data_IF_126595016651
#
_entry.id   IF_126595016651
#
_cell.length_a   1.000
_cell.length_b   1.000
_cell.length_c   1.000
_cell.angle_alpha   90.00
_cell.angle_beta   90.00
_cell.angle_gamma   90.00
#
_symmetry.space_group_name_H-M   'P 1'
#
loop_
_entity.id
_entity.type
_entity.pdbx_description
1 polymer ?
#
# COMPACT_ATOMS: atom_id res chain seq x y z
N UNK A 1 13.24 16.47 -25.59
CA UNK A 1 15.16 15.89 -25.42
C UNK A 1 15.07 15.16 -23.95
N UNK A 2 14.35 15.32 -22.80
CA UNK A 2 14.56 14.90 -21.60
C UNK A 2 13.66 13.52 -21.12
N UNK A 3 12.90 12.71 -21.80
CA UNK A 3 12.23 11.75 -22.08
C UNK A 3 12.69 10.47 -22.42
N UNK A 4 13.93 10.69 -23.48
CA UNK A 4 15.00 10.05 -24.13
C UNK A 4 15.82 9.33 -22.87
N UNK A 5 15.97 10.41 -21.76
CA UNK A 5 17.27 10.41 -20.88
C UNK A 5 16.47 9.23 -19.57
N UNK A 6 15.51 9.35 -19.71
CA UNK A 6 14.95 8.71 -18.42
C UNK A 6 15.02 7.41 -18.85
N UNK A 7 14.40 7.03 -19.93
CA UNK A 7 13.95 5.65 -20.50
C UNK A 7 15.82 4.90 -21.15
N UNK A 8 16.75 5.91 -21.25
CA UNK A 8 17.82 5.58 -21.69
C UNK A 8 18.91 5.14 -20.49
N UNK A 9 18.80 5.68 -19.59
CA UNK A 9 19.36 5.23 -18.15
C UNK A 9 18.45 4.21 -17.53
N UNK A 10 16.98 3.71 -17.51
CA UNK A 10 16.54 2.53 -17.56
C UNK A 10 17.36 1.73 -18.12
N UNK A 11 17.15 2.09 -19.30
CA UNK A 11 17.62 0.62 -20.00
C UNK A 11 19.41 0.36 -20.04
N UNK A 12 20.18 1.29 -19.97
CA UNK A 12 21.13 0.89 -19.71
C UNK A 12 21.73 0.65 -18.40
N UNK A 13 20.98 0.93 -17.53
CA UNK A 13 21.22 0.50 -16.26
C UNK A 13 20.38 -1.28 -16.17
N UNK A 14 19.32 -1.53 -16.25
CA UNK A 14 18.92 -2.58 -16.45
C UNK A 14 19.81 -3.73 -17.54
N UNK A 15 20.90 -3.15 -18.54
CA UNK A 15 21.42 -3.56 -19.30
C UNK A 15 22.40 -4.45 -18.53
N UNK A 16 23.31 -3.42 -17.53
CA UNK A 16 24.28 -3.50 -16.67
C UNK A 16 23.50 -4.15 -15.50
N UNK A 17 22.91 -4.10 -15.06
CA UNK A 17 22.25 -4.71 -13.71
C UNK A 17 21.80 -6.20 -14.70
N UNK A 18 21.49 -6.13 -15.37
CA UNK A 18 20.87 -7.73 -15.77
C UNK A 18 22.88 -8.49 -16.40
N UNK A 19 23.13 -8.41 -16.56
CA UNK A 19 24.31 -8.68 -16.96
C UNK A 19 24.99 -9.21 -15.80
N UNK A 20 25.26 -8.39 -15.17
CA UNK A 20 25.79 -8.63 -12.88
C UNK A 20 24.85 -10.19 -12.98
N UNK A 21 23.36 -9.86 -12.67
CA UNK A 21 22.70 -10.87 -12.43
C UNK A 21 22.35 -12.28 -12.96
N UNK A 22 22.90 -12.15 -14.39
CA UNK A 22 23.56 -13.74 -14.76
C UNK A 22 24.89 -14.39 -15.34
N UNK A 23 25.60 -13.53 -14.38
CA UNK A 23 27.09 -14.36 -14.17
C UNK A 23 26.34 -15.48 -12.93
N UNK A 24 25.65 -15.41 -12.01
CA UNK A 24 25.56 -16.50 -11.94
C UNK A 24 24.50 -17.71 -12.21
N UNK A 25 25.16 -19.02 -12.54
CA UNK A 25 24.66 -20.00 -13.07
C UNK A 25 23.51 -20.49 -12.53
N UNK A 26 23.18 -20.66 -11.27
CA UNK A 26 22.09 -20.55 -10.71
C UNK A 26 20.92 -19.79 -11.00
N UNK A 27 21.14 -18.26 -11.32
CA UNK A 27 20.33 -17.21 -11.93
C UNK A 27 20.06 -17.62 -12.45
N UNK A 28 21.42 -17.66 -14.05
CA UNK A 28 20.66 -17.47 -15.44
C UNK A 28 19.55 -19.23 -15.38
N UNK A 29 19.81 -20.29 -14.89
CA UNK A 29 18.37 -21.34 -15.57
C UNK A 29 17.31 -20.28 -14.55
N UNK A 30 17.42 -20.35 -13.55
CA UNK A 30 16.05 -19.30 -12.92
C UNK A 30 15.47 -18.33 -14.11
N UNK A 31 16.23 -17.40 -14.59
CA UNK A 31 15.44 -16.49 -15.55
C UNK A 31 15.23 -16.78 -17.27
N UNK A 32 16.04 -18.16 -17.16
CA UNK A 32 15.72 -18.58 -18.42
C UNK A 32 14.36 -19.81 -18.51
N UNK A 33 14.55 -20.33 -17.40
CA UNK A 33 12.93 -20.50 -16.85
C UNK A 33 11.79 -19.65 -16.88
N UNK A 34 11.72 -18.80 -16.25
CA UNK A 34 11.15 -17.80 -15.79
C UNK A 34 10.38 -16.98 -17.05
N UNK A 35 11.46 -16.89 -17.38
CA UNK A 35 11.61 -16.12 -18.95
C UNK A 35 10.30 -17.16 -20.10
N UNK A 36 10.41 -18.01 -19.85
CA UNK A 36 9.52 -18.68 -20.73
C UNK A 36 8.52 -18.98 -20.49
N UNK A 37 7.86 -19.16 -19.49
CA UNK A 37 6.96 -19.37 -18.46
C UNK A 37 6.15 -18.05 -18.95
N UNK A 38 6.90 -16.65 -18.54
CA UNK A 38 6.60 -14.99 -19.30
C UNK A 38 6.01 -15.08 -20.83
N UNK A 39 7.20 -15.64 -21.25
CA UNK A 39 6.60 -15.54 -22.74
C UNK A 39 5.51 -15.93 -23.08
N UNK A 40 5.28 -17.41 -22.69
CA UNK A 40 4.04 -18.10 -23.00
C UNK A 40 2.56 -17.53 -22.17
N UNK A 41 2.72 -16.77 -21.11
CA UNK A 41 1.77 -15.76 -20.75
C UNK A 41 1.24 -14.91 -21.62
N UNK A 42 2.74 -13.95 -21.90
CA UNK A 42 2.03 -13.21 -22.83
C UNK A 42 1.44 -13.64 -24.40
N UNK A 43 2.05 -14.22 -24.49
CA UNK A 43 1.69 -15.19 -26.03
C UNK A 43 -0.18 -15.38 -25.66
N UNK A 44 -0.23 -15.82 -24.85
CA UNK A 44 -1.68 -16.53 -24.33
C UNK A 44 -2.75 -14.84 -24.49
N UNK A 45 -2.30 -13.67 -23.75
CA UNK A 45 -2.46 -12.48 -23.69
C UNK A 45 -2.89 -11.80 -24.94
N UNK A 46 -2.12 -12.15 -25.85
CA UNK A 46 -1.86 -11.83 -27.36
C UNK A 46 -2.89 -12.38 -28.12
N UNK A 47 -3.79 -13.62 -28.18
CA UNK A 47 -4.45 -14.72 -28.54
C UNK A 47 -5.51 -14.69 -28.44
N UNK A 48 -5.61 -14.24 -27.06
CA UNK A 48 -7.17 -14.21 -26.36
C UNK A 48 -7.58 -12.69 -25.52
N UNK A 49 -7.86 -11.68 -26.29
CA UNK A 49 -8.13 -10.27 -26.02
C UNK A 49 -8.98 -10.59 -24.98
N UNK A 50 -10.21 -11.42 -25.51
CA UNK A 50 -11.23 -11.24 -24.47
C UNK A 50 -11.41 -11.83 -23.23
N UNK A 51 -10.55 -13.02 -22.78
CA UNK A 51 -9.94 -12.80 -21.48
C UNK A 51 -9.32 -12.43 -20.51
N UNK A 52 -8.16 -11.58 -21.60
CA UNK A 52 -7.68 -10.17 -20.53
C UNK A 52 -8.48 -8.91 -20.32
N UNK A 53 -9.59 -8.72 -21.52
CA UNK A 53 -10.78 -7.68 -20.79
C UNK A 53 -11.42 -8.34 -19.68
N UNK A 54 -11.57 -9.70 -19.39
CA UNK A 54 -12.96 -9.80 -18.80
C UNK A 54 -11.68 -9.58 -17.18
N UNK A 55 -10.39 -10.69 -17.10
CA UNK A 55 -9.79 -10.02 -16.10
C UNK A 55 -9.28 -8.93 -15.57
N UNK A 56 -9.04 -8.10 -16.18
CA UNK A 56 -8.67 -6.34 -16.18
C UNK A 56 -10.00 -5.92 -15.40
N UNK A 57 -11.47 -6.46 -15.98
CA UNK A 57 -12.70 -5.74 -15.45
C UNK A 57 -12.80 -6.25 -13.60
N UNK A 58 -12.74 -7.86 -13.80
CA UNK A 58 -12.88 -8.14 -12.56
C UNK A 58 -12.02 -7.67 -11.29
N UNK A 59 -10.71 -7.14 -12.15
CA UNK A 59 -9.51 -6.86 -10.85
C UNK A 59 -10.00 -5.28 -10.51
N UNK A 60 -10.69 -4.12 -11.64
CA UNK A 60 -10.91 -3.44 -11.53
C UNK A 60 -12.38 -3.09 -10.42
N UNK A 61 -13.47 -4.02 -11.08
CA UNK A 61 -14.45 -4.29 -10.04
C UNK A 61 -13.97 -4.62 -8.49
N UNK A 62 -13.13 -5.50 -8.53
CA UNK A 62 -12.46 -6.22 -7.17
C UNK A 62 -11.65 -4.92 -6.61
N UNK A 63 -11.10 -4.16 -6.64
CA UNK A 63 -10.51 -2.78 -6.40
C UNK A 63 -11.07 -2.03 -6.50
N UNK A 64 -12.55 -1.54 -6.81
CA UNK A 64 -13.45 -0.30 -6.50
C UNK A 64 -14.24 -0.86 -5.36
N UNK A 65 -14.36 -2.18 -5.39
CA UNK A 65 -15.33 -2.65 -4.37
C UNK A 65 -14.06 -2.74 -2.72
N UNK A 66 -13.22 -3.25 -3.07
CA UNK A 66 -12.13 -2.96 -1.78
C UNK A 66 -11.71 -1.45 -1.36
N UNK A 67 -11.68 -0.85 -2.57
CA UNK A 67 -11.69 0.77 -2.31
C UNK A 67 -12.96 1.31 -1.55
N UNK A 68 -14.15 1.26 -2.02
CA UNK A 68 -15.26 1.70 -1.17
C UNK A 68 -15.39 0.80 0.13
N UNK A 69 -15.02 -0.38 -0.31
CA UNK A 69 -15.35 -0.74 2.10
C UNK A 69 -14.07 -0.52 2.52
N UNK A 70 -12.89 -0.29 1.85
CA UNK A 70 -11.92 0.99 3.00
C UNK A 70 -11.99 1.96 3.28
N UNK A 71 -12.54 3.09 2.54
CA UNK A 71 -13.32 4.41 2.90
C UNK A 71 -14.38 3.97 3.56
N UNK A 72 -15.02 3.23 3.60
CA UNK A 72 -16.55 2.93 4.39
C UNK A 72 -15.56 2.96 5.95
N UNK A 73 -14.71 1.62 6.19
CA UNK A 73 -13.89 1.49 7.49
C UNK A 73 -13.45 2.60 7.94
N UNK A 74 -12.38 3.73 7.03
CA UNK A 74 -12.21 5.05 7.72
C UNK A 74 -12.67 5.84 8.56
N UNK A 75 -14.15 5.95 7.75
CA UNK A 75 -14.79 7.02 8.31
C UNK A 75 -15.21 6.38 9.27
N UNK A 76 -15.61 5.41 9.62
CA UNK A 76 -15.72 4.77 10.88
C UNK A 76 -14.74 4.89 11.77
N UNK A 77 -13.68 4.53 11.57
CA UNK A 77 -12.35 5.02 12.59
C UNK A 77 -12.13 6.16 13.15
N UNK A 78 -12.50 6.95 12.14
CA UNK A 78 -12.60 8.62 12.65
C UNK A 78 -13.80 8.84 13.03
N UNK A 79 -14.76 8.72 12.88
CA UNK A 79 -15.47 8.77 14.03
C UNK A 79 -15.03 7.96 15.58
N UNK A 80 -15.32 6.96 15.50
CA UNK A 80 -15.08 6.36 16.66
C UNK A 80 -13.50 7.26 17.29
N UNK A 81 -12.33 7.53 16.97
CA UNK A 81 -11.43 8.12 17.15
C UNK A 81 -12.36 9.80 17.53
N UNK A 82 -13.05 10.43 17.22
CA UNK A 82 -13.11 11.85 17.43
C UNK A 82 -14.10 11.24 18.89
N UNK A 83 -15.07 10.09 18.95
CA UNK A 83 -15.63 10.03 20.11
C UNK A 83 -14.81 9.84 21.16
N UNK A 84 -13.60 8.93 20.83
CA UNK A 84 -12.62 8.29 21.88
C UNK A 84 -11.68 9.78 22.55
N UNK A 85 -11.76 10.55 21.79
CA UNK A 85 -10.79 12.31 22.11
C UNK A 85 -11.92 12.69 22.70
N UNK A 86 -13.25 13.07 22.57
CA UNK A 86 -13.84 13.60 23.15
C UNK A 86 -14.42 13.13 24.64
N UNK A 87 -14.10 11.81 24.57
CA UNK A 87 -14.50 11.29 26.33
C UNK A 87 -13.17 11.12 27.02
N UNK A 88 -11.49 11.25 26.18
CA UNK A 88 -10.31 11.80 27.03
C UNK A 88 -10.50 13.01 27.32
N UNK A 89 -11.34 14.30 26.56
CA UNK A 89 -11.46 15.46 26.64
C UNK A 89 -12.38 15.47 28.33
N UNK A 90 -13.69 15.39 28.14
CA UNK A 90 -14.09 15.48 29.45
C UNK A 90 -13.40 14.37 30.82
N UNK A 91 -13.11 13.63 30.19
CA UNK A 91 -12.23 12.42 31.66
C UNK A 91 -10.82 13.46 31.94
N UNK A 92 -9.99 14.48 31.45
CA UNK A 92 -9.25 15.30 31.58
C UNK A 92 -9.67 16.16 32.19
N UNK A 93 -10.93 16.59 32.16
CA UNK A 93 -11.39 18.06 32.42
C UNK A 93 -11.99 17.86 33.89
N UNK A 94 -12.69 16.64 34.12
CA UNK A 94 -13.07 15.64 35.27
C UNK A 94 -12.21 15.67 36.21
N UNK A 95 -10.73 14.95 35.41
CA UNK A 95 -9.78 14.63 36.64
C UNK A 95 -9.02 15.69 36.88
N UNK A 96 -8.79 16.84 36.27
CA UNK A 96 -8.28 18.39 36.29
C UNK A 96 -9.16 18.91 37.52
N UNK A 97 -10.42 18.83 37.24
CA UNK A 97 -11.28 19.70 38.45
C UNK A 97 -11.14 18.98 39.96
N UNK A 98 -11.22 17.75 39.65
CA UNK A 98 -11.08 16.86 41.06
C UNK A 98 -9.80 16.71 41.78
N UNK A 99 -8.58 16.75 40.87
CA UNK A 99 -7.15 16.90 41.51
C UNK A 99 -7.17 18.60 41.90
N UNK A 100 -7.75 19.52 41.28
CA UNK A 100 -7.55 20.74 42.11
C UNK A 100 -8.36 20.95 43.39
N UNK A 101 -9.58 20.18 43.78
CA UNK A 101 -10.25 20.08 44.80
C UNK A 101 -9.42 19.49 45.96
N UNK A 102 -8.52 18.48 45.85
CA UNK A 102 -8.16 17.51 46.94
C UNK A 102 -6.39 18.23 46.94
N UNK A 103 -5.71 18.84 46.53
CA UNK A 103 -4.59 19.68 46.47
C UNK A 103 -5.09 21.07 47.70
N UNK A 104 -6.13 21.69 47.33
CA UNK A 104 -6.90 23.07 48.06
C UNK A 104 -7.11 22.42 48.85
N UNK A 105 -7.54 21.14 49.49
CA UNK A 105 -7.86 20.56 50.34
C UNK A 105 -6.20 19.93 51.87
N UNK A 106 -5.19 19.81 51.14
CA UNK A 106 -4.55 19.14 52.21
C UNK A 106 -3.68 20.06 52.21
N UNK A 107 -3.82 21.28 51.60
CA UNK A 107 -2.93 23.02 52.18
C UNK A 107 -3.82 23.47 53.52
N UNK A 108 -4.89 22.91 53.52
CA UNK A 108 -5.58 23.85 54.75
C UNK A 108 -5.71 22.77 55.49
N UNK A 109 -4.99 21.77 55.93
CA UNK A 109 -4.47 21.16 57.53
C UNK A 109 -3.40 20.95 58.02
#
# INVERSE_FOLDING_TARGET
MAENKLITGIVTGALIGGAIVLFDKNTRQYVMDKSKGAGSCCRNYIQQPSEAIHDLRLSYESFSKKLNNGIDDVLVLLKKTEEALNKIGEMDEKVNNKLESVDNSKEAS
#
